data_IF_598580191149
#
_entry.id   IF_598580191149
#
_cell.length_a   1.000
_cell.length_b   1.000
_cell.length_c   1.000
_cell.angle_alpha   90.00
_cell.angle_beta   90.00
_cell.angle_gamma   90.00
#
_symmetry.space_group_name_H-M   'P 1'
#
loop_
_entity.id
_entity.type
_entity.pdbx_description
1 polymer ?
#
# COMPACT_ATOMS: atom_id res chain seq x y z
N UNK A 1 2.71 -2.28 1.06
CA UNK A 1 3.81 -1.23 1.41
C UNK A 1 3.66 0.02 1.08
N UNK A 2 4.63 0.99 1.27
CA UNK A 2 4.68 2.44 0.54
C UNK A 2 6.15 2.66 0.68
N UNK A 3 6.93 2.82 -0.47
CA UNK A 3 8.38 3.82 -0.62
C UNK A 3 8.20 4.78 0.32
N UNK A 4 9.23 5.29 0.70
CA UNK A 4 9.69 6.66 1.55
C UNK A 4 9.38 7.60 0.72
N UNK A 5 9.75 7.47 -0.48
CA UNK A 5 9.64 8.81 -1.30
C UNK A 5 7.84 9.48 -1.48
N UNK A 6 7.18 7.94 -1.39
CA UNK A 6 5.90 8.18 -2.25
C UNK A 6 4.85 8.78 -0.65
N UNK A 7 5.17 7.92 1.03
CA UNK A 7 4.96 9.00 1.45
C UNK A 7 5.10 10.12 2.00
N UNK A 8 6.36 10.70 1.81
CA UNK A 8 6.70 12.06 1.98
C UNK A 8 5.41 13.33 0.93
N UNK A 9 5.75 12.80 -0.69
CA UNK A 9 5.04 13.35 -1.95
C UNK A 9 3.05 13.78 -1.05
N UNK A 10 2.91 12.73 -0.18
CA UNK A 10 0.91 12.43 0.19
C UNK A 10 1.31 13.24 1.76
N UNK A 11 2.58 13.97 1.48
CA UNK A 11 2.79 14.95 3.12
C UNK A 11 2.80 14.49 4.38
N UNK A 12 3.18 12.93 4.52
CA UNK A 12 3.46 12.45 5.49
C UNK A 12 4.47 12.87 5.72
N UNK A 13 4.82 12.49 7.52
CA UNK A 13 5.90 12.64 8.47
C UNK A 13 6.23 11.28 8.85
N UNK A 14 7.78 10.98 8.99
CA UNK A 14 8.49 9.58 9.45
C UNK A 14 8.65 10.48 10.99
N UNK A 15 8.53 9.06 11.54
CA UNK A 15 8.81 9.33 12.66
C UNK A 15 9.51 7.65 13.57
N UNK A 16 10.57 7.71 14.11
CA UNK A 16 11.23 6.59 14.01
C UNK A 16 10.46 5.89 15.02
N UNK A 17 10.06 7.00 16.14
CA UNK A 17 9.43 5.93 17.49
C UNK A 17 8.21 5.32 17.13
N UNK A 18 7.41 5.25 15.63
CA UNK A 18 6.45 4.86 15.03
C UNK A 18 7.01 3.82 14.18
N UNK A 19 8.36 3.42 14.19
CA UNK A 19 8.63 2.68 13.27
C UNK A 19 8.42 1.06 13.99
N UNK A 20 7.50 0.57 13.75
CA UNK A 20 7.15 -0.53 14.55
C UNK A 20 6.77 -1.80 14.22
N UNK A 21 6.64 -1.60 12.77
CA UNK A 21 6.04 -2.87 11.86
C UNK A 21 7.39 -3.48 11.57
N UNK A 22 7.67 -4.94 12.14
CA UNK A 22 8.31 -5.73 11.47
C UNK A 22 7.96 -6.48 9.76
N UNK A 23 8.74 -6.12 9.36
CA UNK A 23 8.37 -7.36 8.12
C UNK A 23 9.81 -8.31 8.07
N UNK A 24 9.05 -9.34 7.25
CA UNK A 24 9.67 -10.73 7.02
C UNK A 24 10.28 -10.75 5.88
N UNK A 25 11.04 -11.90 5.66
CA UNK A 25 11.73 -12.09 4.04
C UNK A 25 13.30 -11.05 4.26
N UNK A 26 12.96 -10.74 2.93
CA UNK A 26 14.03 -10.14 2.55
C UNK A 26 14.20 -8.75 3.52
N UNK A 27 13.41 -8.14 3.15
CA UNK A 27 12.83 -6.71 4.21
C UNK A 27 12.87 -6.81 5.59
N UNK A 28 13.35 -8.07 5.98
CA UNK A 28 13.32 -8.03 7.66
C UNK A 28 14.36 -6.77 8.18
N UNK A 29 15.24 -6.22 7.58
CA UNK A 29 16.52 -5.29 8.12
C UNK A 29 15.99 -3.91 7.99
N UNK A 30 14.56 -3.49 7.28
CA UNK A 30 14.05 -2.25 6.78
C UNK A 30 12.53 -1.45 8.07
N UNK A 31 13.10 -0.59 8.47
CA UNK A 31 11.90 0.07 9.25
C UNK A 31 10.88 0.49 8.92
N UNK A 32 9.79 0.18 9.33
CA UNK A 32 8.40 0.73 8.81
C UNK A 32 7.95 1.06 9.72
N UNK A 33 6.80 1.93 8.99
CA UNK A 33 5.82 2.57 10.23
C UNK A 33 4.32 2.60 10.04
N UNK A 34 3.18 2.30 10.68
CA UNK A 34 1.91 2.35 9.82
C UNK A 34 1.71 3.52 9.22
N UNK A 35 0.82 3.76 7.75
CA UNK A 35 0.95 5.03 7.48
C UNK A 35 -0.61 5.08 6.41
N UNK A 36 -2.02 5.88 7.21
CA UNK A 36 -2.99 5.43 6.75
C UNK A 36 -3.53 6.70 5.80
N UNK A 37 -3.97 6.66 4.25
CA UNK A 37 -3.72 7.10 3.41
C UNK A 37 -5.48 7.17 3.03
N UNK A 38 -6.32 8.35 2.25
CA UNK A 38 -7.35 8.40 1.70
C UNK A 38 -6.98 8.26 0.15
N UNK A 39 -7.57 7.32 -0.42
CA UNK A 39 -6.75 7.07 -1.97
C UNK A 39 -7.72 7.05 -2.84
N UNK A 40 -7.83 7.77 -3.91
CA UNK A 40 -8.57 7.73 -5.09
C UNK A 40 -8.41 6.41 -6.00
N UNK A 41 -8.97 5.52 -6.59
CA UNK A 41 -8.49 4.59 -7.88
C UNK A 41 -9.42 5.03 -8.79
N UNK A 42 -8.57 5.37 -9.88
CA UNK A 42 -9.26 6.03 -11.26
C UNK A 42 -10.38 6.98 -10.67
N UNK A 43 -12.06 6.44 -11.05
CA UNK A 43 -13.14 7.19 -11.14
C UNK A 43 -13.89 6.29 -9.42
N UNK A 44 -13.21 5.69 -9.45
CA UNK A 44 -13.68 5.13 -7.93
C UNK A 44 -13.87 6.22 -6.88
N UNK A 45 -15.06 5.87 -5.64
CA UNK A 45 -14.82 6.44 -4.66
C UNK A 45 -13.46 6.84 -4.11
N UNK A 46 -12.93 8.10 -2.72
CA UNK A 46 -12.19 7.67 -2.16
C UNK A 46 -12.03 6.29 -1.29
N UNK A 47 -11.25 5.36 -0.97
CA UNK A 47 -11.22 4.65 -0.21
C UNK A 47 -9.98 4.71 1.24
N UNK A 48 -10.27 4.55 2.50
CA UNK A 48 -8.78 4.44 3.70
C UNK A 48 -8.42 3.14 2.92
N UNK A 49 -6.94 3.78 3.01
CA UNK A 49 -5.76 2.40 3.09
C UNK A 49 -4.73 2.28 3.44
N UNK A 50 -4.65 1.68 4.49
CA UNK A 50 -3.63 1.51 5.40
C UNK A 50 -1.89 0.79 4.74
N UNK A 51 -0.84 1.33 4.66
CA UNK A 51 0.25 0.75 4.28
C UNK A 51 1.26 0.57 5.60
N UNK A 52 2.24 -0.22 5.07
CA UNK A 52 3.55 -0.18 6.26
C UNK A 52 4.53 0.89 5.27
N UNK A 53 4.15 1.59 5.69
CA UNK A 53 5.26 2.97 4.56
C UNK A 53 6.83 2.45 5.71
N UNK A 54 7.32 2.52 4.63
CA UNK A 54 8.89 1.50 4.67
C UNK A 54 10.00 2.94 4.68
N UNK A 55 11.04 2.94 5.29
CA UNK A 55 12.33 3.37 5.09
C UNK A 55 13.51 3.39 4.00
N UNK A 56 12.71 2.91 3.10
CA UNK A 56 13.58 2.42 1.59
C UNK A 56 12.63 2.89 0.45
N UNK A 57 12.89 3.13 -0.45
CA UNK A 57 12.59 3.56 -1.73
C UNK A 57 12.58 2.21 -3.04
N UNK A 58 13.68 1.08 -2.18
CA UNK A 58 14.01 -0.29 -3.27
C UNK A 58 12.84 -1.53 -3.33
N UNK A 59 12.18 -0.54 -2.13
CA UNK A 59 10.38 -1.68 -2.39
C UNK A 59 9.88 -1.13 -3.38
N UNK A 60 8.71 -1.98 -4.11
CA UNK A 60 7.72 -1.82 -4.99
C UNK A 60 6.65 -0.87 -3.98
N UNK A 61 5.55 -0.25 -4.63
CA UNK A 61 4.36 0.23 -4.01
C UNK A 61 3.86 -1.23 -3.78
N UNK A 62 3.19 -1.98 -3.09
CA UNK A 62 2.33 -2.98 -2.44
C UNK A 62 1.12 -2.78 -2.06
N UNK A 63 0.06 -3.24 -3.28
CA UNK A 63 -1.49 -2.76 -2.76
C UNK A 63 -1.78 -4.49 -2.13
N UNK A 64 -1.90 -4.40 -1.37
CA UNK A 64 -1.93 -5.88 -0.69
C UNK A 64 -3.15 -6.12 0.02
N UNK A 65 -3.35 -7.98 -0.05
CA UNK A 65 -4.84 -8.55 0.36
C UNK A 65 -5.76 -8.02 1.77
N UNK A 66 -5.03 -7.33 3.11
CA UNK A 66 -5.06 -6.74 3.94
C UNK A 66 -5.45 -5.18 4.16
N UNK A 67 -6.03 -4.64 3.04
CA UNK A 67 -6.24 -3.59 3.28
C UNK A 67 -7.08 -3.29 1.37
N UNK A 68 -6.14 -3.44 0.24
CA UNK A 68 -6.60 -3.03 -0.88
C UNK A 68 -7.63 -4.22 -1.46
N UNK A 69 -7.54 -5.32 -1.37
CA UNK A 69 -8.13 -6.08 -1.58
C UNK A 69 -9.54 -6.69 -0.87
N UNK A 70 -9.76 -5.78 0.88
CA UNK A 70 -10.71 -5.50 1.12
C UNK A 70 -11.95 -4.50 0.59
N UNK A 71 -11.08 -3.57 0.15
CA UNK A 71 -12.00 -2.39 -0.83
C UNK A 71 -12.78 -3.02 -2.18
N UNK A 72 -11.44 -3.16 -3.01
CA UNK A 72 -11.47 -4.01 -4.02
C UNK A 72 -11.82 -5.05 -4.83
N UNK A 73 -12.49 -5.82 -5.30
CA UNK A 73 -12.09 -7.00 -6.79
C UNK A 73 -10.90 -6.80 -7.31
N UNK A 74 -10.17 -7.75 -7.40
CA UNK A 74 -9.04 -7.66 -8.53
C UNK A 74 -9.12 -8.90 -9.04
N UNK A 75 -9.25 -9.28 -10.62
CA UNK A 75 -9.19 -10.08 -11.28
C UNK A 75 -7.78 -10.31 -12.45
N UNK A 76 -7.15 -11.10 -12.06
CA UNK A 76 -5.71 -11.48 -12.46
C UNK A 76 -6.14 -12.38 -14.37
N UNK A 77 -5.84 -11.23 -15.61
CA UNK A 77 -6.11 -12.42 -16.97
C UNK A 77 -4.65 -12.12 -17.06
N UNK A 78 -3.56 -13.20 -16.91
CA UNK A 78 -2.37 -13.56 -16.88
C UNK A 78 -1.88 -13.77 -18.05
N UNK A 79 -2.53 -14.07 -18.83
CA UNK A 79 -2.27 -14.63 -20.72
C UNK A 79 -2.02 -12.92 -21.68
N UNK A 80 -3.06 -12.42 -21.32
CA UNK A 80 -3.43 -11.36 -21.60
C UNK A 80 -2.34 -9.60 -20.68
N UNK A 81 -1.68 -10.15 -19.63
CA UNK A 81 -0.89 -9.33 -18.77
C UNK A 81 -1.77 -7.87 -18.30
N UNK A 82 -3.04 -8.45 -18.45
CA UNK A 82 -4.13 -7.19 -17.51
C UNK A 82 -4.44 -7.62 -16.45
N UNK A 83 -5.33 -6.75 -15.55
CA UNK A 83 -5.76 -7.20 -14.42
C UNK A 83 -7.17 -5.99 -14.40
N UNK A 84 -8.46 -6.46 -13.96
CA UNK A 84 -9.67 -5.73 -13.56
C UNK A 84 -9.90 -5.38 -11.99
N UNK A 85 -10.09 -4.00 -11.89
CA UNK A 85 -10.43 -3.84 -10.70
C UNK A 85 -11.85 -3.22 -10.12
N UNK A 86 -12.68 -4.06 -9.41
CA UNK A 86 -13.90 -3.13 -9.19
C UNK A 86 -14.28 -3.08 -7.46
N UNK A 87 -14.54 -1.83 -7.36
CA UNK A 87 -15.09 -2.04 -5.95
C UNK A 87 -16.40 -3.00 -5.30
N UNK A 88 -15.50 -3.19 -4.29
CA UNK A 88 -16.10 -4.45 -3.41
C UNK A 88 -17.79 -4.73 -3.33
N UNK A 89 -18.72 -5.40 -4.02
CA UNK A 89 -20.04 -5.32 -4.33
C UNK A 89 -20.64 -5.33 -2.72
N UNK A 90 -21.22 -4.89 -1.91
CA UNK A 90 -21.78 -4.13 -0.35
C UNK A 90 -23.09 -5.37 -0.39
#
# INVERSE_FOLDING_TARGET
MLPYEVGLRLGASWDEHKANIRLAGTLGNLNAMPLFVTAQMGQFAPVPLAFAWVQSNEVPLILGQTNFFMEFDVCFYRSQLEFEVKPKSG
#
